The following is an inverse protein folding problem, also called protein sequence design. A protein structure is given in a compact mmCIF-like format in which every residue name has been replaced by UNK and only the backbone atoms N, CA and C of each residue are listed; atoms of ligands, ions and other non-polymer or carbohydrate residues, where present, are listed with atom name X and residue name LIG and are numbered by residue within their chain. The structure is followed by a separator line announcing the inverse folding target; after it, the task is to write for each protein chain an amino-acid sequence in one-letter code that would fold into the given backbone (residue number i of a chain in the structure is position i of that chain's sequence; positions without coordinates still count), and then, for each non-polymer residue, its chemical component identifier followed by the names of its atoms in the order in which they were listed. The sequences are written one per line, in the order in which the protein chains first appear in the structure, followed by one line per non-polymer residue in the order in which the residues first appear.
data_IF_017406659688
#
_entry.id   IF_017406659688
#
_cell.length_a   1.000
_cell.length_b   1.000
_cell.length_c   1.000
_cell.angle_alpha   90.00
_cell.angle_beta   90.00
_cell.angle_gamma   90.00
#
_symmetry.space_group_name_H-M   'P 1'
#
loop_
_entity.id
_entity.type
_entity.pdbx_description
1 polymer ?
#
# COMPACT_ATOMS: atom_id res chain seq x y z
N UNK A 1 24.98 10.80 9.93
CA UNK A 1 24.03 9.80 10.00
C UNK A 1 22.79 9.77 9.30
N UNK A 2 22.98 8.67 8.55
CA UNK A 2 21.58 8.10 8.05
C UNK A 2 20.95 7.28 8.61
N UNK A 3 19.80 8.05 8.87
CA UNK A 3 19.02 6.92 9.44
C UNK A 3 18.31 5.67 8.97
N UNK A 4 18.57 4.50 9.37
CA UNK A 4 18.08 3.62 9.23
C UNK A 4 16.60 3.86 8.95
N UNK A 5 16.37 3.25 7.25
CA UNK A 5 14.95 3.22 6.62
C UNK A 5 14.60 1.65 6.97
N UNK A 6 14.69 1.29 8.12
CA UNK A 6 14.21 -0.16 8.73
C UNK A 6 13.38 -1.00 7.53
N UNK A 7 13.93 -2.33 7.36
CA UNK A 7 12.84 -3.50 6.82
C UNK A 7 12.04 -3.66 7.50
N UNK A 8 10.59 -3.00 7.32
CA UNK A 8 9.30 -2.85 7.66
C UNK A 8 8.72 -3.31 6.52
N UNK A 9 8.81 -4.81 6.52
CA UNK A 9 8.08 -5.67 5.06
C UNK A 9 6.84 -4.39 4.72
N UNK A 10 7.04 -4.09 3.37
CA UNK A 10 6.25 -3.18 3.35
C UNK A 10 5.06 -4.12 2.79
N UNK A 11 3.91 -3.73 3.44
CA UNK A 11 2.54 -4.50 3.28
C UNK A 11 2.09 -4.27 2.09
N UNK A 12 1.28 -6.06 1.43
CA UNK A 12 1.35 -6.37 0.16
C UNK A 12 2.82 -6.64 -0.71
N UNK A 13 3.81 -7.13 -0.02
CA UNK A 13 5.20 -7.22 -0.63
C UNK A 13 5.58 -6.19 -1.65
N UNK A 14 5.73 -4.85 -1.25
CA UNK A 14 5.87 -3.61 -1.61
C UNK A 14 4.90 -3.38 -2.78
N UNK A 15 3.97 -4.23 -3.51
CA UNK A 15 3.17 -3.89 -4.20
C UNK A 15 2.18 -2.05 -3.96
N UNK A 16 1.14 -1.65 -4.38
CA UNK A 16 0.75 -0.66 -4.60
C UNK A 16 -0.98 -0.61 -3.80
N UNK A 17 -1.08 -0.96 -2.76
CA UNK A 17 -2.13 -0.85 -1.70
C UNK A 17 -3.71 -0.22 -2.55
N UNK A 18 -2.99 0.73 -3.56
CA UNK A 18 -4.52 1.06 -4.09
C UNK A 18 -4.70 0.18 -5.39
N UNK A 19 -3.52 0.08 -6.15
CA UNK A 19 -3.88 -0.86 -7.25
C UNK A 19 -4.50 -2.47 -6.88
N UNK A 20 -3.76 -3.01 -5.77
CA UNK A 20 -4.71 -4.36 -5.16
C UNK A 20 -6.50 -3.82 -5.12
N UNK A 21 -5.96 -3.12 -4.27
CA UNK A 21 -7.94 -2.54 -4.46
C UNK A 21 -8.42 -2.58 -5.39
N UNK A 22 -7.76 -1.94 -6.63
CA UNK A 22 -8.75 -2.37 -8.09
C UNK A 22 -8.46 -3.26 -8.70
N UNK A 23 -7.53 -4.83 -7.80
CA UNK A 23 -7.78 -6.00 -8.76
C UNK A 23 -6.19 -5.86 -9.45
N UNK A 24 -5.29 -5.03 -9.30
CA UNK A 24 -4.36 -4.66 -9.97
C UNK A 24 -3.15 -5.15 -8.81
N UNK A 25 -2.33 -6.02 -9.87
CA UNK A 25 -1.35 -6.38 -8.48
C UNK A 25 0.04 -6.47 -9.16
N UNK A 26 0.03 -5.97 -10.78
CA UNK A 26 1.41 -5.57 -11.54
C UNK A 26 2.01 -4.43 -11.29
N UNK A 27 1.23 -3.43 -10.36
CA UNK A 27 1.83 -2.53 -9.86
C UNK A 27 2.75 -2.09 -8.93
N UNK A 28 3.77 -1.86 -9.10
CA UNK A 28 4.50 -1.87 -7.73
C UNK A 28 4.66 -0.39 -6.79
N UNK A 29 4.62 -0.60 -5.40
CA UNK A 29 4.54 1.05 -4.78
C UNK A 29 5.62 1.55 -5.04
N UNK A 30 5.95 3.14 -4.88
CA UNK A 30 6.75 3.85 -5.59
C UNK A 30 6.67 4.18 -4.29
N UNK A 31 7.51 5.63 -4.16
CA UNK A 31 7.99 5.95 -3.35
C UNK A 31 7.30 7.04 -2.08
N UNK A 32 6.04 6.87 -2.22
CA UNK A 32 4.57 7.39 -1.34
C UNK A 32 4.73 6.24 -0.41
N UNK A 33 4.61 5.69 0.60
CA UNK A 33 4.40 5.28 1.89
C UNK A 33 3.39 6.03 2.76
N UNK A 34 2.36 4.87 2.89
CA UNK A 34 1.43 5.54 4.41
C UNK A 34 1.25 4.23 5.45
N UNK A 35 1.84 5.00 6.83
CA UNK A 35 1.55 3.77 7.43
C UNK A 35 -0.01 3.97 8.44
N UNK A 36 -0.25 3.28 8.06
CA UNK A 36 -1.90 2.75 8.92
C UNK A 36 -2.09 1.21 9.75
N UNK A 37 -1.98 1.96 10.79
CA UNK A 37 -2.44 0.68 11.89
C UNK A 37 -1.47 -0.60 12.36
N UNK A 38 0.27 0.08 12.32
CA UNK A 38 1.27 -0.31 12.19
C UNK A 38 1.74 -1.42 11.13
N UNK A 39 1.13 -1.09 10.10
CA UNK A 39 1.43 -1.52 8.61
C UNK A 39 1.39 -0.62 7.55
N UNK A 40 2.37 -0.64 7.02
CA UNK A 40 3.29 0.31 6.24
C UNK A 40 3.08 -0.11 4.27
N UNK A 41 1.86 0.40 4.56
CA UNK A 41 1.24 0.34 2.52
C UNK A 41 2.01 1.35 1.61
N UNK A 42 2.83 0.78 0.32
CA UNK A 42 3.31 1.64 -0.68
C UNK A 42 2.09 1.68 -1.61
N UNK A 43 2.22 3.21 -2.22
CA UNK A 43 1.49 3.92 -3.24
C UNK A 43 2.49 4.21 -4.33
N UNK A 44 2.35 3.53 -5.57
CA UNK A 44 2.40 4.43 -6.86
C UNK A 44 2.94 5.86 -7.43
N UNK A 45 1.54 6.38 -6.84
CA UNK A 45 1.26 7.80 -7.17
C UNK A 45 0.78 8.52 -5.39
N UNK A 46 0.45 9.54 -5.62
CA UNK A 46 0.19 10.69 -4.27
C UNK A 46 -0.99 10.64 -4.12
N UNK A 47 -1.68 10.58 -5.25
CA UNK A 47 -3.63 10.34 -5.42
C UNK A 47 -3.56 9.14 -4.68
N UNK A 48 -3.12 8.35 -5.02
CA UNK A 48 -3.43 6.77 -4.56
C UNK A 48 -3.55 6.64 -3.04
N UNK A 49 -3.01 7.53 -2.79
CA UNK A 49 -2.10 7.62 -1.18
C UNK A 49 -3.53 8.37 -0.32
N UNK A 50 -4.22 9.61 -1.38
CA UNK A 50 -4.86 10.20 -0.77
C UNK A 50 -6.17 9.32 -0.62
N UNK A 51 -6.59 8.82 -1.95
CA UNK A 51 -7.79 8.33 -1.92
C UNK A 51 -7.90 6.66 -0.97
N UNK A 52 -6.84 6.20 -0.58
CA UNK A 52 -6.25 5.16 0.21
C UNK A 52 -6.48 5.76 1.76
N UNK A 53 -6.63 6.89 2.16
CA UNK A 53 -6.33 7.58 3.76
C UNK A 53 -7.78 7.58 3.63
N UNK A 54 -8.50 8.30 2.82
CA UNK A 54 -10.51 8.52 2.39
C UNK A 54 -11.13 7.47 2.63
N UNK A 55 -10.93 6.68 1.86
CA UNK A 55 -11.87 5.24 1.57
C UNK A 55 -11.12 4.12 2.01
N UNK A 56 -12.05 3.99 3.32
CA UNK A 56 -11.78 2.49 4.53
C UNK A 56 -11.74 1.55 3.38
N UNK A 57 -12.98 1.67 2.58
CA UNK A 57 -13.74 0.54 2.07
C UNK A 57 -12.60 0.22 0.96
N UNK A 58 -11.48 0.85 0.51
CA UNK A 58 -10.45 0.40 -0.70
C UNK A 58 -9.37 0.00 0.14
N UNK A 59 -9.16 -0.12 1.52
CA UNK A 59 -8.33 -1.00 1.84
C UNK A 59 -8.84 -2.04 2.28
N UNK A 60 -10.16 -2.62 2.79
CA UNK A 60 -10.90 -4.10 2.93
C UNK A 60 -10.73 -4.41 1.31
N UNK A 61 -10.98 -4.22 0.42
CA UNK A 61 -10.54 -4.13 -1.29
C UNK A 61 -9.10 -5.08 -1.15
N UNK A 62 -8.19 -3.95 -1.01
CA UNK A 62 -7.46 -4.48 -0.96
C UNK A 62 -6.30 -5.90 -0.59
N UNK A 63 -6.97 -6.19 0.79
CA UNK A 63 -6.84 -6.48 1.89
C UNK A 63 -7.23 -7.99 1.74
N UNK A 64 -8.91 -7.95 0.65
CA UNK A 64 -9.34 -9.30 0.43
C UNK A 64 -8.56 -9.80 -0.89
N UNK A 65 -8.49 -8.86 -1.83
CA UNK A 65 -7.66 -9.24 -3.02
C UNK A 65 -6.35 -9.92 -2.91
N UNK A 66 -5.20 -9.60 -1.69
CA UNK A 66 -4.25 -9.54 -1.29
C UNK A 66 -4.19 -11.19 -1.03
N UNK A 67 -5.20 -11.39 -0.06
CA UNK A 67 -5.78 -12.27 0.77
C UNK A 67 -6.24 -13.73 -0.31
N UNK A 68 -6.31 -12.92 -1.15
CA UNK A 68 -7.22 -14.03 -2.10
C UNK A 68 -5.84 -14.13 -3.82
N UNK A 69 -5.01 -14.29 -3.47
CA UNK A 69 -3.77 -14.10 -3.83
C UNK A 69 -3.54 -15.40 -3.80
#
# INVERSE_FOLDING_TARGET
MSTKQSNKAAEYDGHCAFALSTGKMDVKGGNHSLKIDGKTYLFSNPVAKILFRIFPNRLNKANETWKNK
#
